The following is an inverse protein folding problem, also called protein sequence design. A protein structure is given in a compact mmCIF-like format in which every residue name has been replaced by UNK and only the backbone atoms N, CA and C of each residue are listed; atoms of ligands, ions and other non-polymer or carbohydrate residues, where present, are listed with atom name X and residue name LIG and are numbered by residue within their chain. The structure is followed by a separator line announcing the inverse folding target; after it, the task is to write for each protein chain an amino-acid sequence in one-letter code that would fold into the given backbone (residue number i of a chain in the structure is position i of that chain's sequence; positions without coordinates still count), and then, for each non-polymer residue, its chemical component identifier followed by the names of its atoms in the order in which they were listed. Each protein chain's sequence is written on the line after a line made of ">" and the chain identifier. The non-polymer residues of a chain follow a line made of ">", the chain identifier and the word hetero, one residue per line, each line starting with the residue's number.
data_IF_035192011708
#
_entry.id   IF_035192011708
#
_cell.length_a   1.000
_cell.length_b   1.000
_cell.length_c   1.000
_cell.angle_alpha   90.00
_cell.angle_beta   90.00
_cell.angle_gamma   90.00
#
_symmetry.space_group_name_H-M   'P 1'
#
loop_
_entity.id
_entity.type
_entity.pdbx_description
1 polymer ?
#
# COMPACT_ATOMS: atom_id res chain seq x y z
N UNK A 1 24.55 -5.67 -7.33
CA UNK A 1 23.95 -4.91 -6.65
C UNK A 1 22.72 -5.31 -6.07
N UNK A 2 22.76 -5.71 -4.07
CA UNK A 2 21.54 -6.02 -3.64
C UNK A 2 20.52 -4.80 -3.11
N UNK A 3 19.45 -4.52 -4.52
CA UNK A 3 18.80 -3.90 -4.74
C UNK A 3 17.44 -4.21 -3.18
N UNK A 4 18.25 -3.56 -2.18
CA UNK A 4 17.21 -3.36 -1.14
C UNK A 4 15.94 -2.52 -1.49
N UNK A 5 14.68 -3.31 -1.18
CA UNK A 5 13.67 -2.92 -1.82
C UNK A 5 13.49 -1.48 -0.94
N UNK A 6 13.51 -0.67 -1.95
CA UNK A 6 13.16 1.28 -1.60
C UNK A 6 12.09 1.61 -2.46
N UNK A 7 11.69 2.91 -1.95
CA UNK A 7 10.56 3.60 -2.30
C UNK A 7 11.78 4.79 -3.00
N UNK A 8 11.45 5.33 -4.70
CA UNK A 8 12.26 6.44 -4.75
C UNK A 8 10.80 7.49 -5.53
N UNK A 9 11.21 8.06 -4.46
CA UNK A 9 10.17 9.56 -4.50
C UNK A 9 10.03 10.21 -5.66
N UNK A 10 10.88 10.27 -7.26
CA UNK A 10 10.66 10.95 -8.37
C UNK A 10 9.72 9.50 -8.92
N UNK A 11 9.72 8.47 -8.55
CA UNK A 11 8.76 7.68 -9.20
C UNK A 11 7.80 7.66 -8.64
N UNK A 12 7.67 7.70 -7.45
CA UNK A 12 6.32 8.20 -6.37
C UNK A 12 5.57 9.35 -7.20
N UNK A 13 6.05 10.12 -7.42
CA UNK A 13 5.45 11.84 -7.91
C UNK A 13 5.49 11.63 -9.03
N UNK A 14 6.14 10.73 -10.04
CA UNK A 14 5.57 10.54 -11.46
C UNK A 14 4.21 9.74 -11.93
N UNK A 15 4.40 8.67 -10.82
CA UNK A 15 3.00 7.70 -11.07
C UNK A 15 1.88 8.50 -10.03
N UNK A 16 2.10 9.20 -9.35
CA UNK A 16 0.63 10.01 -9.04
C UNK A 16 0.26 11.16 -9.68
N UNK A 17 1.03 11.70 -10.71
CA UNK A 17 0.66 13.03 -11.55
C UNK A 17 0.13 12.25 -12.71
N UNK A 18 0.59 10.91 -13.75
CA UNK A 18 -0.08 10.08 -14.27
C UNK A 18 -1.33 9.44 -14.07
N UNK A 19 -1.71 9.58 -12.47
CA UNK A 19 -3.01 8.66 -12.55
C UNK A 19 -4.03 9.40 -12.34
N UNK A 20 -4.07 11.23 -11.92
CA UNK A 20 -4.47 12.29 -11.75
C UNK A 20 -4.89 12.71 -13.30
N UNK A 21 -3.85 13.06 -14.23
CA UNK A 21 -4.06 13.42 -15.73
C UNK A 21 -4.49 12.45 -16.37
N UNK A 22 -4.87 11.05 -16.16
CA UNK A 22 -5.78 10.26 -16.51
C UNK A 22 -7.03 10.08 -16.36
N UNK A 23 -7.39 10.42 -14.56
CA UNK A 23 -8.67 10.76 -14.16
C UNK A 23 -9.32 12.42 -14.71
N UNK A 24 -8.30 13.42 -15.16
CA UNK A 24 -8.79 14.26 -16.17
C UNK A 24 -9.18 14.25 -16.94
N UNK A 25 -8.30 13.08 -18.36
CA UNK A 25 -8.65 13.03 -19.49
C UNK A 25 -9.74 12.14 -19.12
N UNK A 26 -10.49 11.34 -18.32
CA UNK A 26 -11.36 10.87 -18.22
C UNK A 26 -13.14 11.55 -18.08
N UNK A 27 -12.77 12.46 -17.36
CA UNK A 27 -13.81 13.44 -16.94
C UNK A 27 -15.23 13.65 -18.08
N UNK A 28 -16.29 13.25 -18.29
CA UNK A 28 -17.39 13.92 -18.84
C UNK A 28 -18.11 14.53 -18.93
N UNK A 29 -18.84 15.64 -19.48
CA UNK A 29 -20.00 16.44 -19.23
C UNK A 29 -20.97 16.17 -18.70
N UNK A 30 -21.91 16.54 -18.06
CA UNK A 30 -23.49 16.25 -18.10
C UNK A 30 -24.04 17.31 -18.51
N UNK A 31 -24.44 18.01 -19.56
CA UNK A 31 -25.39 19.37 -19.96
C UNK A 31 -26.25 19.76 -19.02
N UNK A 32 -27.16 18.83 -18.68
CA UNK A 32 -28.24 18.93 -17.36
C UNK A 32 -27.95 18.69 -15.84
N UNK A 33 -27.10 18.42 -15.47
CA UNK A 33 -26.76 17.55 -14.26
C UNK A 33 -25.11 17.96 -13.68
N UNK A 34 -24.38 18.64 -14.70
CA UNK A 34 -23.10 19.20 -14.35
C UNK A 34 -22.36 18.00 -15.14
N UNK A 35 -21.08 16.96 -14.03
CA UNK A 35 -20.38 16.20 -15.02
C UNK A 35 -19.83 15.45 -13.83
N UNK A 36 -19.10 14.46 -14.42
CA UNK A 36 -17.99 13.03 -13.61
C UNK A 36 -17.57 12.29 -14.50
N UNK A 37 -17.47 11.66 -13.70
CA UNK A 37 -16.81 9.70 -13.81
C UNK A 37 -18.18 8.75 -13.45
N UNK A 38 -17.67 7.77 -14.68
CA UNK A 38 -18.17 6.54 -14.28
C UNK A 38 -17.35 5.41 -13.63
N UNK A 39 -17.74 4.31 -13.24
CA UNK A 39 -16.41 3.53 -12.72
C UNK A 39 -15.79 2.81 -13.69
N UNK A 40 -16.39 1.90 -15.44
CA UNK A 40 -16.01 2.14 -16.58
C UNK A 40 -15.63 3.64 -16.86
N UNK A 41 -14.29 3.50 -16.51
CA UNK A 41 -14.06 5.29 -17.50
C UNK A 41 -14.40 5.55 -18.79
N UNK A 42 -14.02 4.53 -19.76
CA UNK A 42 -14.50 4.89 -21.24
C UNK A 42 -16.15 5.47 -21.40
N UNK A 43 -17.07 5.05 -20.09
CA UNK A 43 -18.38 5.42 -19.95
C UNK A 43 -18.78 6.73 -19.91
N UNK A 44 -19.85 7.46 -21.04
CA UNK A 44 -19.82 9.16 -20.94
C UNK A 44 -21.19 9.36 -19.83
N UNK A 45 -22.22 8.13 -19.19
CA UNK A 45 -22.35 8.79 -18.39
C UNK A 45 -22.35 8.73 -16.99
N UNK A 46 -21.43 9.75 -16.14
CA UNK A 46 -21.23 9.77 -14.95
C UNK A 46 -21.95 9.14 -13.94
N UNK A 47 -21.44 8.46 -12.81
CA UNK A 47 -22.28 7.83 -11.76
C UNK A 47 -21.97 8.87 -10.49
N UNK A 48 -22.56 8.87 -9.20
CA UNK A 48 -22.49 9.47 -7.88
C UNK A 48 -21.01 9.22 -7.42
N UNK A 49 -20.92 8.11 -6.97
CA UNK A 49 -20.44 7.53 -6.47
C UNK A 49 -18.40 7.52 -6.79
N UNK A 50 -18.80 7.47 -8.29
CA UNK A 50 -17.32 7.21 -9.02
C UNK A 50 -16.91 8.62 -9.29
N UNK A 51 -17.87 9.42 -9.35
CA UNK A 51 -17.67 11.52 -9.10
C UNK A 51 -17.11 11.63 -7.80
N UNK A 52 -17.67 11.25 -6.68
CA UNK A 52 -17.15 11.68 -5.41
C UNK A 52 -15.60 10.95 -5.88
N UNK A 53 -15.37 9.64 -5.41
CA UNK A 53 -13.64 9.30 -6.03
C UNK A 53 -13.20 9.87 -6.72
N UNK A 54 -13.36 10.27 -7.49
CA UNK A 54 -12.56 11.30 -8.77
C UNK A 54 -12.21 12.80 -8.06
N UNK A 55 -13.26 12.75 -7.65
CA UNK A 55 -12.79 14.75 -7.16
C UNK A 55 -12.17 14.51 -5.68
N UNK A 56 -12.58 12.93 -4.75
CA UNK A 56 -11.67 13.06 -3.53
C UNK A 56 -9.95 12.89 -3.84
N UNK A 57 -9.74 12.20 -5.22
CA UNK A 57 -8.46 12.37 -5.81
C UNK A 57 -7.44 13.34 -5.98
N UNK A 58 -7.86 14.39 -6.52
CA UNK A 58 -7.67 15.61 -6.26
C UNK A 58 -7.58 16.66 -4.95
N UNK A 59 -8.63 15.92 -4.36
CA UNK A 59 -8.71 16.59 -2.94
C UNK A 59 -7.45 16.23 -1.99
N UNK A 60 -7.66 15.22 -1.95
CA UNK A 60 -6.23 14.17 -1.18
C UNK A 60 -5.35 14.39 -1.87
N UNK A 61 -4.83 14.15 -3.09
CA UNK A 61 -3.60 14.96 -3.41
C UNK A 61 -2.99 16.31 -3.51
N UNK A 62 -4.32 17.03 -2.98
CA UNK A 62 -3.73 18.79 -2.51
C UNK A 62 -3.69 19.30 -4.04
N UNK A 63 -4.71 19.14 -5.03
CA UNK A 63 -4.32 19.76 -6.52
C UNK A 63 -6.07 20.41 -7.09
N UNK A 64 -5.83 21.55 -7.42
CA UNK A 64 -6.83 21.67 -7.67
C UNK A 64 -7.60 21.44 -9.05
N UNK A 65 -8.84 21.21 -9.06
CA UNK A 65 -9.73 20.29 -10.46
C UNK A 65 -10.52 21.62 -11.21
N UNK A 66 -10.37 21.39 -12.12
CA UNK A 66 -11.62 22.71 -12.73
C UNK A 66 -12.72 22.13 -13.23
N UNK A 67 -12.97 21.03 -12.66
CA UNK A 67 -14.46 20.97 -12.75
C UNK A 67 -15.28 20.41 -11.47
N UNK A 68 -14.68 20.91 -10.40
CA UNK A 68 -15.18 20.43 -8.91
C UNK A 68 -16.64 20.85 -8.72
N UNK A 69 -17.05 22.29 -9.00
CA UNK A 69 -18.46 22.74 -9.03
C UNK A 69 -19.24 21.69 -9.60
N UNK A 70 -19.02 21.50 -10.86
CA UNK A 70 -19.95 20.40 -12.15
C UNK A 70 -20.11 19.15 -11.14
N UNK A 71 -18.63 18.62 -10.72
CA UNK A 71 -19.12 17.21 -10.07
C UNK A 71 -19.76 17.63 -8.70
N UNK A 72 -19.74 18.57 -7.92
CA UNK A 72 -20.64 18.84 -6.91
C UNK A 72 -22.01 19.05 -7.13
N UNK A 73 -22.26 19.66 -8.10
CA UNK A 73 -23.93 19.79 -9.08
C UNK A 73 -24.54 18.54 -9.43
N UNK A 74 -23.16 17.64 -9.73
CA UNK A 74 -24.15 15.95 -9.86
C UNK A 74 -24.10 15.69 -8.80
N UNK A 75 -24.00 15.30 -8.07
CA UNK A 75 -24.20 15.02 -6.55
C UNK A 75 -25.43 15.61 -6.25
N UNK A 76 -25.25 16.76 -5.90
CA UNK A 76 -26.46 17.50 -5.43
C UNK A 76 -27.89 17.30 -6.07
N UNK A 77 -27.85 17.00 -7.26
CA UNK A 77 -28.76 16.43 -8.10
C UNK A 77 -29.29 15.28 -7.60
N UNK A 78 -28.36 13.81 -7.26
CA UNK A 78 -28.70 12.54 -7.65
C UNK A 78 -29.33 12.59 -5.80
N UNK A 79 -28.65 13.37 -4.58
CA UNK A 79 -29.20 13.28 -3.94
C UNK A 79 -30.71 13.21 -3.56
N UNK A 80 -30.65 11.88 -3.08
CA UNK A 80 -32.46 11.36 -2.23
C UNK A 80 -33.24 12.26 -1.49
N UNK A 81 -34.18 12.51 -1.03
CA UNK A 81 -34.92 13.48 0.00
C UNK A 81 -34.51 12.87 0.91
N UNK A 82 -34.11 11.20 1.63
CA UNK A 82 -33.42 10.79 2.92
C UNK A 82 -32.11 11.10 3.15
N UNK A 83 -31.50 11.47 2.28
CA UNK A 83 -30.12 12.59 2.18
C UNK A 83 -29.16 11.43 1.94
N UNK A 84 -29.30 10.27 1.59
CA UNK A 84 -28.54 9.13 0.81
C UNK A 84 -27.95 9.28 -1.56
N UNK A 85 -27.64 8.12 -1.84
CA UNK A 85 -27.38 8.13 -2.92
C UNK A 85 -27.66 6.73 -3.72
N UNK A 86 -28.19 6.30 -4.52
CA UNK A 86 -28.30 5.15 -4.85
C UNK A 86 -26.93 4.68 -5.95
N UNK A 87 -26.65 3.79 -6.62
CA UNK A 87 -25.94 3.68 -7.49
C UNK A 87 -27.07 2.53 -8.69
N UNK A 88 -26.16 2.63 -9.71
CA UNK A 88 -27.24 2.13 -10.90
C UNK A 88 -27.46 0.94 -10.84
N UNK A 89 -26.62 0.28 -10.42
CA UNK A 89 -27.02 -1.59 -9.65
C UNK A 89 -28.12 -1.59 -8.38
N UNK A 90 -28.38 -0.47 -7.63
CA UNK A 90 -29.44 -0.52 -6.31
C UNK A 90 -30.98 0.00 -6.61
N UNK A 91 -30.84 -0.39 -7.66
CA UNK A 91 -32.67 0.09 -8.43
C UNK A 91 -33.36 1.12 -7.80
N UNK A 92 -31.81 2.34 -7.87
CA UNK A 92 -32.68 3.72 -7.28
C UNK A 92 -32.26 3.58 -5.92
N UNK A 93 -32.18 3.17 -5.21
CA UNK A 93 -32.90 2.65 -3.48
C UNK A 93 -31.31 3.39 -3.03
N UNK A 94 -31.20 4.57 -2.01
CA UNK A 94 -29.96 4.72 -1.39
C UNK A 94 -29.07 3.35 -0.58
N UNK A 95 -27.74 3.35 -0.74
CA UNK A 95 -27.00 2.61 -0.19
C UNK A 95 -25.84 3.19 0.53
N UNK A 96 -25.22 2.07 1.61
CA UNK A 96 -24.39 2.72 2.60
C UNK A 96 -23.30 2.78 1.74
N UNK A 97 -22.87 2.03 0.68
CA UNK A 97 -21.55 2.35 -0.37
C UNK A 97 -21.13 3.49 -0.75
N UNK A 98 -22.29 4.04 -1.66
CA UNK A 98 -22.65 5.28 -2.28
C UNK A 98 -22.65 6.13 -1.32
N UNK A 99 -23.17 6.20 -0.32
CA UNK A 99 -23.53 7.41 0.52
C UNK A 99 -22.14 7.56 1.38
N UNK A 100 -21.70 6.33 2.24
CA UNK A 100 -20.51 6.60 2.99
C UNK A 100 -19.30 7.43 1.81
N UNK A 101 -18.80 6.86 0.84
CA UNK A 101 -17.94 7.30 -0.09
C UNK A 101 -18.30 8.86 -0.40
N UNK A 102 -19.56 9.48 -0.83
CA UNK A 102 -19.63 10.50 -0.97
C UNK A 102 -19.85 11.31 0.02
N UNK A 103 -20.02 10.83 1.43
CA UNK A 103 -20.24 11.76 2.40
C UNK A 103 -18.30 11.89 3.05
N UNK A 104 -17.67 10.86 2.72
CA UNK A 104 -16.73 11.24 3.26
C UNK A 104 -15.75 12.22 2.20
N UNK A 105 -15.92 12.03 1.28
CA UNK A 105 -15.40 13.26 0.17
C UNK A 105 -15.98 14.79 0.63
N UNK A 106 -17.36 14.99 0.85
CA UNK A 106 -17.68 16.34 1.03
C UNK A 106 -17.25 16.66 2.52
N UNK A 107 -17.45 15.93 3.43
CA UNK A 107 -16.31 16.29 5.03
C UNK A 107 -15.33 16.52 4.65
N UNK A 108 -14.30 16.03 4.10
CA UNK A 108 -13.24 16.12 3.49
C UNK A 108 -12.46 17.08 2.74
N UNK A 109 -13.73 17.61 2.18
CA UNK A 109 -13.54 18.70 1.45
C UNK A 109 -13.96 20.34 1.86
N UNK A 110 -14.87 19.62 2.90
CA UNK A 110 -15.73 21.11 3.58
C UNK A 110 -16.84 21.64 2.50
N UNK A 111 -17.22 20.56 1.65
CA UNK A 111 -18.15 21.54 0.91
C UNK A 111 -19.33 21.35 1.57
N UNK A 112 -19.58 21.49 2.41
CA UNK A 112 -20.74 22.31 3.50
C UNK A 112 -20.76 23.58 3.78
N UNK A 113 -19.53 24.16 3.41
CA UNK A 113 -19.27 25.52 2.95
C UNK A 113 -19.54 26.39 1.57
N UNK A 114 -19.91 25.30 0.59
CA UNK A 114 -19.92 26.00 -0.50
C UNK A 114 -21.70 25.64 -1.02
N UNK A 115 -21.48 26.92 -1.50
CA UNK A 115 -23.30 27.05 -2.44
C UNK A 115 -23.54 26.02 -3.50
N UNK A 116 -24.70 25.62 -3.09
CA UNK A 116 -24.94 24.51 -4.28
C UNK A 116 -24.30 23.27 -3.90
N UNK A 117 -23.44 23.00 -2.75
CA UNK A 117 -22.84 21.58 -2.77
C UNK A 117 -24.11 20.85 -2.00
N UNK A 118 -24.56 19.36 -2.14
CA UNK A 118 -24.70 18.42 -1.63
C UNK A 118 -25.10 19.31 -0.04
N UNK A 119 -26.08 18.24 0.66
CA UNK A 119 -26.71 18.06 1.96
C UNK A 119 -25.86 17.31 2.48
N UNK A 120 -24.56 17.61 3.42
CA UNK A 120 -23.99 16.79 4.34
C UNK A 120 -24.73 16.30 5.43
N UNK A 121 -25.43 17.43 6.08
CA UNK A 121 -26.08 16.68 7.08
C UNK A 121 -27.37 15.71 7.23
N UNK A 122 -27.88 15.72 5.82
CA UNK A 122 -28.67 14.93 5.65
C UNK A 122 -28.14 13.49 5.26
N UNK A 123 -26.39 13.78 4.85
CA UNK A 123 -25.77 12.12 4.30
C UNK A 123 -25.71 11.63 5.54
N UNK A 124 -25.43 12.61 6.53
CA UNK A 124 -25.09 12.02 7.80
C UNK A 124 -25.96 11.33 8.77
N UNK A 125 -26.75 11.91 9.11
CA UNK A 125 -28.10 11.60 9.29
C UNK A 125 -28.81 9.85 8.61
N UNK A 126 -28.41 10.09 7.58
CA UNK A 126 -29.32 9.02 6.56
C UNK A 126 -27.65 7.63 6.91
N UNK A 127 -26.39 7.82 7.57
CA UNK A 127 -25.65 6.97 7.93
C UNK A 127 -25.97 6.66 8.81
N UNK A 128 -26.34 7.37 9.98
CA UNK A 128 -26.74 6.78 11.71
C UNK A 128 -27.62 6.49 11.69
N UNK A 129 -28.84 6.42 10.57
CA UNK A 129 -30.34 5.63 10.92
C UNK A 129 -30.35 4.35 10.22
N UNK A 130 -29.08 4.36 9.32
CA UNK A 130 -28.74 2.75 8.80
C UNK A 130 -27.89 2.07 9.21
N UNK A 131 -27.20 2.49 10.36
CA UNK A 131 -26.57 1.20 11.37
C UNK A 131 -27.82 0.38 12.39
N UNK A 132 -27.17 -0.94 12.04
CA UNK A 132 -28.16 -1.98 12.68
C UNK A 132 -27.30 -2.15 14.20
N UNK A 133 -28.80 -2.79 14.32
CA UNK A 133 -28.61 -3.42 15.85
C UNK A 133 -27.30 -3.89 16.78
N UNK A 134 -26.69 -4.76 15.61
CA UNK A 134 -25.55 -5.35 15.81
C UNK A 134 -24.52 -4.12 15.94
N UNK A 135 -24.51 -3.02 15.65
CA UNK A 135 -23.21 -2.12 15.36
C UNK A 135 -22.48 -1.74 14.18
N UNK A 136 -22.65 -2.86 13.44
CA UNK A 136 -22.49 -2.70 11.74
C UNK A 136 -23.80 -2.02 11.18
N UNK A 137 -22.95 -2.12 9.79
CA UNK A 137 -23.60 -1.94 8.55
C UNK A 137 -23.61 -2.38 7.44
N UNK A 138 -24.89 -2.80 6.58
CA UNK A 138 -24.82 -3.63 5.60
C UNK A 138 -25.39 -2.78 4.58
N UNK A 139 -25.50 -3.42 3.16
CA UNK A 139 -26.04 -2.35 1.61
C UNK A 139 -26.99 -1.55 2.34
N UNK A 140 -27.81 -2.00 2.98
CA UNK A 140 -29.14 -1.04 3.27
C UNK A 140 -29.46 -1.24 4.57
N UNK A 141 -30.34 -0.71 5.52
CA UNK A 141 -30.86 -0.65 6.66
C UNK A 141 -32.05 -1.96 7.23
N UNK A 142 -30.77 -2.85 8.17
CA UNK A 142 -31.73 -3.85 8.12
C UNK A 142 -30.91 -4.97 6.93
N UNK A 143 -30.06 -4.96 6.22
CA UNK A 143 -29.44 -5.45 5.58
C UNK A 143 -28.25 -6.32 6.90
N UNK A 144 -27.58 -7.71 6.52
CA UNK A 144 -26.72 -8.27 7.28
C UNK A 144 -25.30 -7.58 7.34
N UNK A 145 -24.77 -6.80 8.49
CA UNK A 145 -23.66 -6.31 8.47
C UNK A 145 -22.09 -6.64 7.70
N UNK A 146 -21.44 -5.74 7.29
CA UNK A 146 -20.53 -6.60 6.63
C UNK A 146 -19.22 -6.05 6.99
N UNK A 147 -18.03 -6.26 6.68
CA UNK A 147 -17.03 -5.49 7.65
C UNK A 147 -16.71 -4.18 6.24
N UNK A 148 -16.37 -4.45 4.88
CA UNK A 148 -16.36 -3.71 4.04
C UNK A 148 -17.18 -1.98 4.38
N UNK A 149 -18.54 -2.47 4.66
CA UNK A 149 -19.68 -1.30 4.31
C UNK A 149 -19.43 -0.81 5.99
N UNK A 150 -19.43 -1.80 7.32
CA UNK A 150 -19.12 -0.96 8.09
C UNK A 150 -18.13 -0.60 8.43
N UNK A 151 -16.76 -0.52 7.49
CA UNK A 151 -15.77 0.50 7.22
C UNK A 151 -15.88 1.63 6.46
N UNK A 152 -16.58 1.37 5.62
CA UNK A 152 -17.21 2.41 4.91
C UNK A 152 -17.54 3.88 5.65
N UNK A 153 -18.91 3.62 6.10
CA UNK A 153 -19.80 3.89 7.16
C UNK A 153 -19.13 5.26 8.26
N UNK A 154 -17.88 4.00 9.27
CA UNK A 154 -17.50 4.66 10.25
C UNK A 154 -16.26 5.67 9.68
N UNK A 155 -15.61 5.23 8.48
CA UNK A 155 -14.62 5.97 7.78
C UNK A 155 -15.37 7.44 7.18
N UNK A 156 -16.56 7.59 7.16
CA UNK A 156 -17.35 8.92 6.82
C UNK A 156 -17.67 9.35 8.37
N UNK A 157 -18.60 8.68 9.21
CA UNK A 157 -18.94 9.07 10.34
C UNK A 157 -17.38 9.74 10.98
N UNK A 158 -16.21 9.43 11.03
CA UNK A 158 -15.29 9.57 11.41
C UNK A 158 -14.72 11.51 11.32
N UNK A 159 -15.21 11.39 9.79
CA UNK A 159 -14.51 12.31 9.53
C UNK A 159 -15.73 13.56 9.71
N UNK A 160 -16.87 13.15 9.56
CA UNK A 160 -18.25 14.31 9.89
C UNK A 160 -18.16 14.33 11.10
N UNK A 161 -18.01 13.63 12.49
CA UNK A 161 -18.30 13.91 13.89
C UNK A 161 -17.55 12.31 14.25
N UNK A 162 -16.53 12.49 14.67
CA UNK A 162 -15.68 11.30 15.07
C UNK A 162 -15.86 11.07 17.11
N UNK A 163 -16.84 12.17 17.33
CA UNK A 163 -17.21 11.32 19.07
C UNK A 163 -18.77 10.66 18.84
N UNK A 164 -19.44 10.77 17.69
CA UNK A 164 -20.70 9.82 17.15
C UNK A 164 -20.69 8.79 17.85
N UNK A 165 -21.74 8.34 18.54
CA UNK A 165 -21.95 7.13 19.54
C UNK A 165 -22.23 5.58 18.48
N UNK A 166 -22.44 6.43 17.48
CA UNK A 166 -22.64 5.41 15.88
C UNK A 166 -20.76 4.97 15.68
N UNK A 167 -19.96 5.41 15.81
CA UNK A 167 -18.62 5.33 15.30
C UNK A 167 -18.18 4.19 16.60
N UNK A 168 -18.24 4.37 18.20
CA UNK A 168 -17.90 3.44 18.89
C UNK A 168 -18.89 2.08 18.41
N UNK A 169 -19.79 2.22 17.95
CA UNK A 169 -20.19 0.89 18.12
C UNK A 169 -19.94 0.40 16.78
N UNK A 170 -19.58 0.85 15.95
CA UNK A 170 -19.00 -0.15 14.67
C UNK A 170 -17.70 -0.51 14.98
N UNK A 171 -16.82 0.44 15.76
CA UNK A 171 -15.53 0.32 16.05
C UNK A 171 -15.88 -1.47 16.87
N UNK A 172 -16.46 -1.31 17.61
CA UNK A 172 -17.01 -2.26 19.07
C UNK A 172 -17.42 -3.85 17.87
N UNK A 173 -18.16 -3.50 17.27
CA UNK A 173 -18.73 -4.71 16.02
C UNK A 173 -17.29 -4.83 15.22
N UNK A 174 -16.15 -4.06 14.91
CA UNK A 174 -14.57 -4.45 14.19
C UNK A 174 -14.39 -5.48 15.04
N UNK A 175 -14.84 -5.04 16.59
CA UNK A 175 -13.26 -6.03 17.63
C UNK A 175 -13.71 -6.93 18.44
N UNK A 176 -15.32 -7.29 18.10
CA UNK A 176 -16.38 -8.22 18.73
C UNK A 176 -16.00 -9.73 18.85
N UNK A 177 -15.58 -9.71 17.48
CA UNK A 177 -15.09 -11.10 17.72
C UNK A 177 -13.42 -11.55 17.01
N UNK A 178 -12.67 -10.27 17.86
CA UNK A 178 -11.60 -10.28 17.45
C UNK A 178 -10.50 -10.80 18.75
N UNK A 179 -9.34 -11.53 17.97
CA UNK A 179 -8.67 -12.83 19.50
C UNK A 179 -7.58 -12.68 18.37
N UNK A 180 -6.32 -12.82 19.75
CA UNK A 180 -4.92 -13.13 18.75
C UNK A 180 -4.82 -14.73 18.31
N UNK A 181 -6.08 -15.09 18.07
CA UNK A 181 -5.97 -16.48 17.36
C UNK A 181 -6.90 -16.53 16.04
N UNK A 182 -7.60 -15.41 16.24
CA UNK A 182 -8.52 -14.99 14.69
C UNK A 182 -8.33 -13.25 14.78
N UNK A 183 -7.00 -13.10 14.26
CA UNK A 183 -6.38 -11.89 14.05
C UNK A 183 -6.99 -10.90 12.87
N UNK A 184 -7.14 -11.39 11.37
CA UNK A 184 -7.53 -10.72 10.44
C UNK A 184 -8.90 -10.84 10.27
N UNK A 185 -9.60 -9.57 9.41
CA UNK A 185 -11.09 -9.61 8.94
C UNK A 185 -11.10 -10.42 7.86
N UNK A 186 -12.73 -11.20 7.08
CA UNK A 186 -13.29 -11.72 6.25
C UNK A 186 -14.47 -10.68 5.92
N UNK A 187 -15.11 -10.85 5.14
CA UNK A 187 -16.19 -10.15 4.68
C UNK A 187 -17.29 -10.25 5.33
N UNK A 188 -17.54 -11.07 6.26
CA UNK A 188 -18.31 -10.89 7.73
C UNK A 188 -17.22 -11.99 8.59
N UNK A 189 -17.69 -11.47 9.94
CA UNK A 189 -17.09 -12.16 11.25
C UNK A 189 -17.08 -13.43 11.17
N UNK A 190 -17.97 -14.84 10.27
CA UNK A 190 -17.81 -15.63 10.49
C UNK A 190 -16.90 -16.44 9.67
N UNK A 191 -16.47 -15.21 8.29
CA UNK A 191 -16.03 -15.92 6.94
C UNK A 191 -14.37 -15.76 7.57
N UNK A 192 -13.45 -16.56 6.22
CA UNK A 192 -12.13 -16.64 6.49
C UNK A 192 -11.42 -14.79 6.42
N UNK A 193 -10.26 -14.94 7.02
CA UNK A 193 -9.76 -13.76 6.88
C UNK A 193 -9.45 -13.01 5.37
N UNK A 194 -9.43 -12.04 5.05
CA UNK A 194 -8.52 -11.71 3.20
C UNK A 194 -7.90 -10.75 3.92
N UNK A 195 -6.86 -9.83 2.75
CA UNK A 195 -5.99 -9.13 2.75
C UNK A 195 -6.66 -8.13 2.87
N UNK A 196 -7.49 -7.77 2.34
CA UNK A 196 -8.81 -6.61 1.43
C UNK A 196 -8.91 -6.19 2.63
N UNK A 197 -9.78 -7.37 3.80
CA UNK A 197 -10.82 -7.14 5.09
C UNK A 197 -10.03 -6.94 5.63
N UNK A 198 -8.91 -7.58 6.39
CA UNK A 198 -8.01 -6.97 6.90
C UNK A 198 -7.40 -5.44 6.88
N UNK A 199 -6.46 -5.02 5.67
CA UNK A 199 -6.35 -3.97 5.72
C UNK A 199 -7.42 -2.64 5.71
N UNK A 200 -8.33 -2.77 5.42
CA UNK A 200 -9.13 -2.11 4.96
C UNK A 200 -9.71 -1.73 6.64
N UNK A 201 -10.07 -3.01 7.45
CA UNK A 201 -10.46 -2.66 8.91
C UNK A 201 -8.99 -2.19 9.59
N UNK A 202 -7.98 -2.53 9.17
CA UNK A 202 -7.05 -1.79 10.25
C UNK A 202 -6.80 -0.29 9.70
N UNK A 203 -7.16 0.13 8.25
CA UNK A 203 -7.02 1.61 8.24
C UNK A 203 -8.16 2.31 8.58
N UNK A 204 -9.23 1.62 8.81
CA UNK A 204 -10.44 2.49 9.50
C UNK A 204 -9.72 2.68 11.13
N UNK A 205 -9.40 1.24 11.71
CA UNK A 205 -8.86 1.13 13.16
C UNK A 205 -8.12 2.66 13.43
N UNK A 206 -7.08 2.77 12.73
CA UNK A 206 -5.68 3.71 12.82
C UNK A 206 -6.65 5.39 12.61
N UNK A 207 -7.41 5.39 11.64
CA UNK A 207 -8.72 6.71 11.39
C UNK A 207 -9.56 6.89 12.67
N UNK A 208 -10.02 6.05 13.07
CA UNK A 208 -11.21 6.15 14.35
C UNK A 208 -10.58 6.08 15.55
N UNK A 209 -9.46 5.50 16.02
CA UNK A 209 -8.79 5.44 17.51
C UNK A 209 -7.75 5.01 17.29
N UNK A 210 -6.90 6.18 16.58
CA UNK A 210 -5.25 6.21 16.39
C UNK A 210 -4.38 5.99 17.85
N UNK A 211 -4.89 6.15 18.71
CA UNK A 211 -4.64 5.78 20.12
C UNK A 211 -4.36 3.60 20.35
N UNK A 212 -5.41 3.47 19.99
CA UNK A 212 -5.65 1.99 20.01
C UNK A 212 -4.33 1.09 19.61
N UNK A 213 -3.62 0.46 20.68
CA UNK A 213 -2.69 -0.42 20.33
C UNK A 213 -2.48 -1.71 20.96
N UNK A 214 -3.95 -2.17 21.31
CA UNK A 214 -3.86 -3.55 22.24
C UNK A 214 -3.04 -4.48 21.27
N UNK A 215 -3.00 -6.27 22.00
CA UNK A 215 -2.25 -6.95 21.83
C UNK A 215 -3.44 -7.80 20.32
N UNK A 216 -4.51 -7.44 20.03
CA UNK A 216 -5.51 -8.10 19.17
C UNK A 216 -4.84 -7.44 17.73
N UNK A 217 -5.05 -6.09 17.96
CA UNK A 217 -4.71 -4.70 17.09
C UNK A 217 -3.45 -5.37 16.25
N UNK A 218 -2.36 -5.76 17.01
CA UNK A 218 -1.11 -5.76 16.72
C UNK A 218 -0.83 -6.72 16.04
N UNK A 219 -1.49 -8.29 16.64
CA UNK A 219 -1.72 -9.42 16.09
C UNK A 219 -2.08 -9.19 14.46
N UNK A 220 -3.18 -8.24 14.12
CA UNK A 220 -4.05 -8.67 12.85
C UNK A 220 -2.80 -7.86 12.08
N UNK A 221 -1.87 -6.58 12.51
CA UNK A 221 -0.77 -5.97 11.32
C UNK A 221 0.14 -7.32 11.05
N UNK A 222 0.33 -8.35 12.25
CA UNK A 222 1.57 -9.36 11.95
C UNK A 222 0.52 -10.85 11.10
N UNK A 223 -0.65 -10.33 11.32
CA UNK A 223 -1.71 -11.00 9.69
C UNK A 223 -1.35 -11.15 8.68
N UNK A 224 -1.24 -9.13 8.49
CA UNK A 224 -1.33 -9.03 7.31
C UNK A 224 -0.04 -8.85 6.56
N UNK A 225 1.07 -8.83 7.75
CA UNK A 225 2.46 -8.83 6.91
C UNK A 225 2.57 -10.30 7.17
N UNK A 226 2.27 -10.99 7.08
CA UNK A 226 2.36 -12.28 6.73
C UNK A 226 1.57 -12.85 5.82
N UNK A 227 0.34 -12.22 5.37
CA UNK A 227 -0.21 -13.13 3.93
C UNK A 227 -0.33 -11.86 3.10
N UNK A 228 0.41 -10.79 3.12
CA UNK A 228 0.89 -9.96 2.10
C UNK A 228 1.70 -10.52 1.32
N UNK A 229 1.14 -10.82 -0.32
CA UNK A 229 2.35 -11.35 -0.71
C UNK A 229 2.33 -10.09 -2.26
N UNK A 230 3.62 -9.38 -1.86
CA UNK A 230 3.93 -7.74 -2.79
C UNK A 230 3.87 -8.15 -4.37
N UNK A 231 3.49 -9.27 -4.98
CA UNK A 231 3.58 -9.36 -6.44
C UNK A 231 2.02 -10.25 -6.63
N UNK A 232 0.87 -10.38 -6.04
CA UNK A 232 0.18 -10.22 -6.32
C UNK A 232 -0.74 -9.10 -6.05
N UNK A 233 -1.58 -8.79 -7.06
CA UNK A 233 -2.56 -7.71 -6.74
C UNK A 233 -3.92 -8.15 -5.61
N UNK A 234 -3.76 -9.54 -5.17
CA UNK A 234 -4.93 -9.79 -3.97
C UNK A 234 -6.36 -9.20 -4.94
N UNK A 235 -7.05 -9.34 -5.76
CA UNK A 235 -8.14 -8.76 -6.89
C UNK A 235 -9.09 -10.03 -6.96
N UNK A 236 -10.23 -9.33 -5.89
CA UNK A 236 -11.07 -10.21 -6.30
C UNK A 236 -12.26 -9.70 -6.11
N UNK A 237 -13.86 -10.71 -6.47
CA UNK A 237 -15.02 -9.45 -6.53
C UNK A 237 -15.50 -10.92 -5.17
N UNK A 238 -16.30 -9.97 -4.39
CA UNK A 238 -17.36 -10.49 -3.46
C UNK A 238 -18.49 -10.21 -3.90
N UNK A 239 -19.38 -11.10 -3.95
CA UNK A 239 -20.96 -11.14 -4.34
C UNK A 239 -21.72 -11.61 -3.03
N UNK A 240 -22.96 -11.03 -3.22
CA UNK A 240 -23.69 -11.25 -1.97
C UNK A 240 -25.01 -10.56 -2.37
N UNK A 241 -26.47 -11.20 -1.66
CA UNK A 241 -27.52 -10.69 -1.97
C UNK A 241 -28.22 -9.88 -1.38
N UNK A 242 -29.00 -8.61 -1.77
CA UNK A 242 -29.07 -7.55 -0.90
C UNK A 242 -31.01 -7.76 -0.80
N UNK A 243 -31.62 -7.50 0.10
CA UNK A 243 -32.90 -7.24 0.67
C UNK A 243 -33.40 -6.34 1.04
N UNK A 244 -34.18 -5.22 0.36
CA UNK A 244 -34.67 -3.97 1.27
C UNK A 244 -35.70 -4.62 2.19
N UNK A 245 -36.12 -5.83 2.47
CA UNK A 245 -36.93 -6.73 3.96
C UNK A 245 -35.80 -6.51 4.48
N UNK A 246 -34.77 -7.02 4.94
CA UNK A 246 -33.68 -7.23 5.41
C UNK A 246 -33.76 -8.92 5.07
N UNK A 247 -32.56 -9.56 6.09
CA UNK A 247 -31.99 -10.88 5.89
C UNK A 247 -33.26 -11.95 5.36
N UNK A 248 -34.13 -11.73 6.16
CA UNK A 248 -35.69 -12.65 6.25
C UNK A 248 -36.16 -12.44 4.65
N UNK A 249 -36.19 -11.25 3.96
CA UNK A 249 -36.56 -10.77 2.53
C UNK A 249 -35.84 -11.45 1.90
N UNK A 250 -36.78 -11.73 0.58
CA UNK A 250 -36.01 -12.37 -0.76
C UNK A 250 -35.22 -11.49 -1.48
N UNK A 251 -34.35 -11.95 -1.95
CA UNK A 251 -33.44 -11.19 -2.94
C UNK A 251 -33.99 -10.60 -4.35
N UNK A 252 -33.99 -9.21 -3.66
CA UNK A 252 -33.90 -8.15 -4.99
C UNK A 252 -33.02 -7.80 -5.86
N UNK A 253 -31.57 -8.01 -5.58
CA UNK A 253 -30.74 -8.16 -6.41
C UNK A 253 -29.56 -8.97 -5.72
N UNK A 254 -28.70 -8.81 -6.79
CA UNK A 254 -27.45 -9.39 -6.33
C UNK A 254 -25.88 -8.72 -6.61
N UNK A 255 -25.15 -7.71 -5.42
CA UNK A 255 -24.14 -7.15 -5.99
C UNK A 255 -23.32 -7.22 -5.97
N UNK A 256 -22.15 -7.14 -6.68
CA UNK A 256 -20.85 -7.47 -6.68
C UNK A 256 -19.27 -6.52 -6.88
N UNK A 257 -18.88 -6.46 -5.16
CA UNK A 257 -17.97 -5.38 -5.01
C UNK A 257 -16.49 -5.83 -6.16
N UNK A 258 -15.50 -5.50 -6.00
CA UNK A 258 -14.46 -5.21 -6.80
C UNK A 258 -13.10 -4.85 -5.57
N UNK A 259 -12.53 -5.67 -5.17
CA UNK A 259 -11.38 -5.49 -3.85
C UNK A 259 -10.51 -5.63 -4.42
N UNK A 260 -9.37 -4.50 -4.17
CA UNK A 260 -7.92 -4.33 -4.14
C UNK A 260 -7.20 -4.80 -2.89
N UNK A 261 -6.87 -5.91 -3.09
CA UNK A 261 -5.65 -6.02 -1.24
C UNK A 261 -4.62 -5.05 -1.22
N UNK A 262 -3.87 -5.12 -2.35
CA UNK A 262 -2.24 -4.32 -2.60
C UNK A 262 -2.28 -3.13 -1.89
N UNK A 263 -3.12 -2.13 -2.54
CA UNK A 263 -2.89 -0.65 -2.37
C UNK A 263 -3.59 -0.15 -1.03
N UNK A 264 -4.64 -1.07 -0.67
CA UNK A 264 -4.81 -1.20 0.56
C UNK A 264 -4.66 -1.82 1.60
N UNK A 265 -3.61 -2.97 1.33
CA UNK A 265 -2.44 -3.08 2.70
C UNK A 265 -1.23 -2.14 2.77
N UNK A 266 -0.80 -1.64 2.14
CA UNK A 266 0.18 -0.70 1.82
C UNK A 266 -0.22 0.39 2.60
N UNK A 267 -1.48 1.16 2.68
CA UNK A 267 -2.25 2.05 3.33
C UNK A 267 -2.41 1.81 4.41
N UNK A 268 -2.63 0.50 5.00
CA UNK A 268 -2.53 -0.33 6.19
C UNK A 268 -1.25 -0.14 6.86
N UNK A 269 -0.43 -0.83 6.25
CA UNK A 269 0.98 -0.73 7.17
C UNK A 269 1.83 0.69 7.18
N UNK A 270 1.67 1.66 6.07
CA UNK A 270 1.94 2.64 6.86
C UNK A 270 1.35 3.26 8.31
N UNK A 271 0.45 2.66 8.59
CA UNK A 271 -0.74 2.67 10.02
C UNK A 271 -0.03 2.19 11.15
N UNK A 272 0.84 1.03 10.88
CA UNK A 272 1.55 0.07 11.68
C UNK A 272 1.90 0.77 13.12
N UNK A 273 1.26 0.63 14.16
CA UNK A 273 1.96 1.14 15.55
C UNK A 273 3.51 0.97 15.71
N UNK A 274 3.61 0.04 15.17
CA UNK A 274 5.37 0.10 15.51
C UNK A 274 5.95 0.22 14.43
N UNK A 275 5.61 1.00 13.65
CA UNK A 275 6.68 1.66 12.44
C UNK A 275 6.28 0.95 10.93
N UNK A 276 6.85 1.51 9.96
CA UNK A 276 6.48 0.88 8.48
C UNK A 276 7.14 -0.40 8.43
N UNK A 277 6.59 -1.49 8.03
CA UNK A 277 7.48 -2.85 7.74
C UNK A 277 8.58 -2.41 5.77
N UNK A 278 9.37 -1.40 6.09
CA UNK A 278 9.78 -1.12 4.86
C UNK A 278 9.85 -2.15 4.08
N UNK A 279 11.16 -3.29 3.89
CA UNK A 279 11.21 -4.10 3.15
C UNK A 279 10.05 -4.88 2.40
N UNK A 280 9.04 -4.92 2.99
CA UNK A 280 7.68 -5.28 2.50
C UNK A 280 6.84 -4.04 1.70
N UNK A 281 6.88 -3.04 2.17
CA UNK A 281 5.83 -1.99 1.68
C UNK A 281 6.89 -1.30 0.76
N UNK A 282 8.60 -1.63 0.61
CA UNK A 282 8.92 -1.08 -0.67
C UNK A 282 8.70 -2.25 -1.64
N UNK A 283 8.78 -3.61 -1.67
CA UNK A 283 7.82 -4.26 -2.51
C UNK A 283 6.95 -4.26 -3.03
N UNK A 284 6.00 -3.67 -2.19
CA UNK A 284 4.73 -4.07 -2.93
C UNK A 284 4.40 -2.12 -4.18
N UNK A 285 4.79 -1.68 -3.26
CA UNK A 285 5.22 0.16 -3.93
C UNK A 285 5.76 -0.18 -5.82
N UNK A 286 6.80 -1.17 -5.36
CA UNK A 286 7.57 -1.93 -6.73
C UNK A 286 6.48 -2.58 -7.87
N UNK A 287 5.73 -3.01 -7.11
CA UNK A 287 4.37 -3.65 -8.08
C UNK A 287 3.55 -2.54 -8.62
N UNK A 288 3.53 -1.44 -7.54
CA UNK A 288 1.97 -0.69 -7.92
C UNK A 288 2.52 0.50 -8.70
N UNK A 289 3.94 0.87 -8.62
CA UNK A 289 4.79 1.74 -9.62
C UNK A 289 5.12 0.99 -10.80
N UNK A 290 5.41 -0.49 -10.59
CA UNK A 290 5.26 -1.15 -12.44
C UNK A 290 3.92 -1.43 -12.85
N UNK A 291 2.91 -1.31 -12.35
CA UNK A 291 1.30 -1.79 -13.35
C UNK A 291 1.59 -0.54 -13.39
N UNK A 292 1.05 -0.59 -15.27
CA UNK A 292 0.58 0.53 -16.14
C UNK A 292 -0.65 1.45 -15.51
N UNK A 293 -0.25 2.56 -15.88
CA UNK A 293 -1.43 3.81 -15.24
C UNK A 293 -1.64 3.38 -16.98
N UNK A 294 -3.41 2.62 -16.96
CA UNK A 294 -3.82 2.25 -18.27
C UNK A 294 -3.95 3.67 -18.48
N UNK A 295 -3.85 4.10 -20.12
CA UNK A 295 -4.27 5.16 -20.77
C UNK A 295 -5.57 4.51 -20.89
N UNK A 296 -6.65 5.41 -20.87
CA UNK A 296 -8.22 4.48 -20.75
C UNK A 296 -8.62 4.78 -22.43
N UNK A 297 -7.61 4.83 -23.35
CA UNK A 297 -8.42 4.62 -24.55
C UNK A 297 -7.29 3.76 -25.39
N UNK A 298 -5.70 2.89 -24.63
CA UNK A 298 -5.47 2.23 -25.73
C UNK A 298 -5.50 1.04 -25.54
N UNK A 299 -5.08 0.25 -24.23
CA UNK A 299 -5.08 -1.13 -24.05
C UNK A 299 -5.73 -1.94 -22.66
N UNK A 300 -6.52 -2.72 -23.27
CA UNK A 300 -7.34 -4.23 -22.04
C UNK A 300 -7.07 -4.96 -21.71
N UNK A 301 -7.94 -5.42 -20.80
CA UNK A 301 -7.94 -6.79 -20.08
C UNK A 301 -7.14 -6.56 -18.62
N UNK A 302 -7.84 -7.25 -17.17
CA UNK A 302 -8.22 -8.60 -17.52
C UNK A 302 -9.61 -8.62 -17.29
N UNK A 303 -10.58 -9.06 -18.13
CA UNK A 303 -11.58 -9.40 -18.33
C UNK A 303 -12.55 -8.70 -19.75
N UNK A 304 -12.47 -7.57 -19.93
CA UNK A 304 -13.67 -6.96 -20.87
C UNK A 304 -13.08 -5.31 -21.40
N UNK A 305 -11.23 -5.39 -20.85
CA UNK A 305 -10.61 -4.43 -21.76
C UNK A 305 -11.38 -2.83 -21.43
N UNK A 306 -12.17 -2.54 -20.46
CA UNK A 306 -12.19 -0.52 -20.24
C UNK A 306 -11.61 -0.82 -18.77
N UNK A 307 -10.81 0.42 -18.62
CA UNK A 307 -9.91 0.95 -17.41
C UNK A 307 -11.38 1.47 -16.47
N UNK A 308 -10.75 1.08 -14.90
CA UNK A 308 -11.76 0.72 -13.88
C UNK A 308 -11.70 2.16 -13.10
N UNK A 309 -12.25 2.97 -12.98
CA UNK A 309 -11.97 4.00 -11.61
C UNK A 309 -11.62 3.06 -9.99
N UNK A 310 -12.33 1.54 -9.97
CA UNK A 310 -12.17 1.56 -9.15
C UNK A 310 -10.61 0.90 -8.70
N UNK A 311 -9.94 0.27 -9.78
CA UNK A 311 -8.38 0.18 -9.39
C UNK A 311 -7.54 1.32 -9.71
N UNK A 312 -8.06 2.26 -10.44
CA UNK A 312 -6.93 3.52 -10.68
C UNK A 312 -7.40 3.96 -9.33
N UNK A 313 -8.35 4.39 -8.29
CA UNK A 313 -8.06 5.00 -7.01
C UNK A 313 -7.27 4.48 -5.99
N UNK A 314 -7.99 3.18 -6.13
CA UNK A 314 -7.08 2.24 -4.57
C UNK A 314 -5.33 2.37 -4.48
N UNK A 315 -5.32 2.03 -5.91
CA UNK A 315 -3.58 2.69 -6.12
C UNK A 315 -3.15 4.18 -5.68
N UNK A 316 -4.03 4.81 -6.66
CA UNK A 316 -3.99 6.40 -6.31
C UNK A 316 -3.97 6.87 -4.85
N UNK A 317 -5.02 6.53 -3.76
CA UNK A 317 -4.83 6.66 -2.84
C UNK A 317 -3.80 6.08 -1.93
N UNK A 318 -3.39 4.64 -2.26
CA UNK A 318 -1.89 4.48 -1.36
C UNK A 318 -0.26 4.94 -1.85
N UNK A 319 -0.60 5.31 -3.24
CA UNK A 319 0.51 6.84 -3.76
C UNK A 319 0.13 7.56 -2.63
N UNK A 320 -0.58 8.46 -2.55
CA UNK A 320 -0.98 10.04 -1.68
C UNK A 320 -0.34 9.16 -0.34
N UNK A 321 -0.86 8.33 0.08
CA UNK A 321 -0.36 7.83 1.51
C UNK A 321 1.05 7.56 1.74
N UNK A 322 1.28 7.02 0.79
CA UNK A 322 2.96 6.96 0.61
C UNK A 322 3.68 8.20 0.52
N UNK A 323 3.11 9.19 -0.46
CA UNK A 323 4.28 10.32 -0.25
C UNK A 323 3.28 11.43 0.74
N UNK A 324 2.46 11.37 1.65
CA UNK A 324 2.08 12.19 2.65
C UNK A 324 2.36 11.39 4.51
N UNK A 325 3.09 10.26 3.97
CA UNK A 325 3.58 9.55 5.30
C UNK A 325 4.35 10.23 5.91
N UNK A 326 4.43 10.59 7.19
CA UNK A 326 5.18 11.34 8.20
C UNK A 326 6.36 10.57 8.38
N UNK A 327 7.12 10.57 7.90
CA UNK A 327 8.57 9.76 7.89
C UNK A 327 8.96 9.85 9.81
N UNK A 328 9.13 10.99 10.42
CA UNK A 328 9.20 11.21 11.67
C UNK A 328 7.85 11.29 12.31
N UNK A 329 8.20 10.17 13.59
CA UNK A 329 6.96 10.26 14.36
C UNK A 329 7.28 11.27 15.79
N UNK A 330 6.42 10.96 16.53
CA UNK A 330 6.31 11.86 17.68
C UNK A 330 7.18 10.87 19.13
N UNK A 331 7.06 9.83 18.71
CA UNK A 331 8.09 8.87 19.37
C UNK A 331 9.15 7.94 18.80
N UNK A 332 9.66 8.72 17.28
CA UNK A 332 10.97 8.55 16.94
C UNK A 332 11.99 8.91 17.48
N UNK A 333 13.25 8.56 17.45
CA UNK A 333 14.48 8.91 17.32
C UNK A 333 15.02 9.41 15.83
N UNK A 334 15.66 10.53 15.78
CA UNK A 334 16.10 10.90 14.62
C UNK A 334 17.77 10.85 14.66
N UNK A 335 17.83 10.26 13.82
CA UNK A 335 19.81 10.29 13.43
C UNK A 335 19.76 10.96 12.35
N UNK A 336 21.18 12.38 11.95
CA UNK A 336 21.33 12.81 10.93
C UNK A 336 22.96 12.26 10.83
N UNK A 337 23.28 11.90 10.14
CA UNK A 337 24.09 11.42 9.35
C UNK A 337 24.52 12.33 8.10
N UNK A 338 26.16 12.27 7.63
CA UNK A 338 26.60 13.25 6.92
C UNK A 338 25.37 13.44 5.06
N UNK A 339 25.28 12.08 4.66
CA UNK A 339 24.44 11.98 3.88
C UNK A 339 23.01 11.30 3.91
N UNK A 340 23.06 10.95 4.84
CA UNK A 340 21.75 10.55 5.35
C UNK A 340 21.07 10.64 6.36
N UNK A 341 19.19 10.79 6.83
CA UNK A 341 18.57 10.87 7.72
C UNK A 341 18.16 8.79 8.54
N UNK A 342 18.10 9.15 9.00
CA UNK A 342 17.66 7.76 9.55
C UNK A 342 16.50 7.49 10.93
N UNK A 343 15.43 7.50 11.02
CA UNK A 343 14.04 7.03 11.64
C UNK A 343 14.21 5.93 12.62
N UNK A 344 14.80 6.03 13.35
CA UNK A 344 14.51 4.79 14.63
C UNK A 344 13.04 4.82 15.30
N UNK A 345 12.74 3.54 15.20
CA UNK A 345 11.10 4.11 15.78
C UNK A 345 11.17 3.63 17.01
N UNK A 346 10.37 3.60 17.94
CA UNK A 346 9.78 3.62 19.10
C UNK A 346 10.46 2.42 19.97
N UNK A 347 9.45 1.22 19.46
CA UNK A 347 9.59 -0.23 19.87
C UNK A 347 11.59 -0.66 19.45
N UNK A 348 12.13 0.04 18.66
CA UNK A 348 13.70 -0.42 18.44
C UNK A 348 14.46 0.70 19.49
N UNK A 349 14.20 1.28 20.03
CA UNK A 349 15.18 2.58 21.06
C UNK A 349 15.69 1.63 21.54
N UNK A 350 15.94 0.93 22.38
CA UNK A 350 16.58 -0.17 23.08
C UNK A 350 18.02 -0.55 22.67
N UNK A 351 17.78 -0.70 21.55
CA UNK A 351 18.59 -0.82 20.52
C UNK A 351 19.63 -0.19 19.67
N UNK A 352 21.33 -0.54 19.74
CA UNK A 352 21.92 0.66 19.23
C UNK A 352 21.61 0.73 17.77
N UNK A 353 21.82 1.82 16.90
CA UNK A 353 21.70 2.30 15.48
C UNK A 353 22.80 0.76 14.75
N UNK A 354 23.68 0.83 14.79
CA UNK A 354 24.60 -0.15 14.22
C UNK A 354 23.82 -1.51 14.24
N UNK A 355 23.14 -1.88 15.51
CA UNK A 355 22.50 -3.46 15.34
C UNK A 355 21.13 -3.18 14.77
N UNK A 356 20.41 -1.88 14.19
CA UNK A 356 19.74 -1.88 13.12
C UNK A 356 20.35 -1.58 11.74
N UNK A 357 20.83 -1.37 11.32
CA UNK A 357 21.59 -1.12 9.78
C UNK A 357 21.68 -2.64 9.61
N UNK A 358 21.32 -2.84 8.52
CA UNK A 358 22.05 -4.41 7.63
C UNK A 358 22.99 -4.09 7.53
N UNK A 359 23.90 -5.26 8.50
CA UNK A 359 24.90 -5.91 8.92
C UNK A 359 25.87 -6.16 7.33
N UNK A 360 26.67 -5.62 7.00
CA UNK A 360 27.57 -5.69 5.45
C UNK A 360 27.56 -7.33 5.15
N UNK A 361 27.38 -7.63 4.46
CA UNK A 361 27.46 -9.38 3.83
C UNK A 361 28.53 -9.68 4.60
N UNK A 362 28.28 -10.71 5.37
CA UNK A 362 29.01 -11.53 6.18
C UNK A 362 29.92 -12.18 5.14
N UNK A 363 31.24 -11.49 5.48
CA UNK A 363 32.83 -12.04 4.21
C UNK A 363 32.38 -13.66 4.37
N UNK A 364 31.84 -14.27 3.32
CA UNK A 364 32.27 -15.51 3.21
C UNK A 364 33.54 -15.97 3.53
N UNK A 365 34.17 -16.46 4.45
CA UNK A 365 35.23 -16.48 4.24
C UNK A 365 36.13 -18.02 3.26
N UNK A 366 34.68 -19.06 3.40
CA UNK A 366 35.21 -19.58 2.28
C UNK A 366 35.01 -19.35 0.32
N UNK A 367 34.32 -18.30 0.72
CA UNK A 367 34.18 -17.65 -1.21
C UNK A 367 35.65 -16.81 -0.98
N UNK A 368 35.97 -16.52 0.04
CA UNK A 368 37.17 -15.49 -0.28
C UNK A 368 38.17 -16.75 -0.42
N UNK A 369 38.39 -17.68 0.33
CA UNK A 369 39.42 -19.15 0.30
C UNK A 369 39.29 -19.45 -1.04
N UNK A 370 38.54 -19.63 -2.15
CA UNK A 370 38.07 -19.92 -2.67
C UNK A 370 38.32 -19.38 -4.25
N UNK A 371 38.35 -17.51 -4.13
CA UNK A 371 38.67 -16.78 -4.72
C UNK A 371 40.35 -16.39 -4.91
N UNK A 372 40.93 -17.05 -3.85
CA UNK A 372 42.71 -16.82 -3.20
C UNK A 372 42.86 -18.12 -2.83
N UNK A 373 42.45 -18.81 -3.45
CA UNK A 373 42.93 -20.15 -2.90
C UNK A 373 44.39 -20.41 -3.15
N UNK A 374 45.19 -20.02 -4.52
CA UNK A 374 46.63 -20.19 -4.86
C UNK A 374 47.17 -19.54 -3.55
N UNK A 375 46.54 -18.19 -3.61
CA UNK A 375 47.94 -17.37 -2.38
C UNK A 375 47.84 -18.16 -0.56
N UNK A 376 46.48 -18.54 -0.76
CA UNK A 376 46.16 -19.29 0.77
C UNK A 376 47.01 -20.58 0.70
N UNK A 377 47.44 -21.30 -0.49
CA UNK A 377 48.55 -22.71 -0.81
C UNK A 377 49.61 -22.18 -0.64
N UNK A 378 50.36 -21.09 -1.59
CA UNK A 378 51.11 -20.17 -1.48
C UNK A 378 51.86 -20.29 0.12
N UNK A 379 50.95 -19.48 0.36
CA UNK A 379 51.35 -19.03 1.89
C UNK A 379 51.72 -20.13 2.97
N UNK A 380 50.79 -21.36 3.06
CA UNK A 380 50.88 -22.27 3.91
C UNK A 380 52.30 -23.70 2.96
N UNK A 381 52.60 -23.24 2.01
CA UNK A 381 53.92 -23.97 1.59
C UNK A 381 55.33 -22.89 1.97
N UNK A 382 55.20 -21.80 1.46
CA UNK A 382 55.93 -20.25 2.27
C UNK A 382 56.34 -20.85 3.94
N UNK A 383 55.15 -21.35 4.58
CA UNK A 383 55.26 -21.09 6.25
C UNK A 383 55.88 -22.41 6.41
N UNK A 384 55.38 -24.09 5.89
CA UNK A 384 56.09 -24.94 5.92
C UNK A 384 57.30 -24.96 5.69
N UNK A 385 58.02 -24.17 4.96
CA UNK A 385 59.34 -24.30 4.29
C UNK A 385 60.46 -23.35 5.26
N UNK A 386 59.74 -22.03 5.66
CA UNK A 386 60.46 -21.80 6.74
C UNK A 386 60.33 -21.99 7.82
N UNK A 387 59.24 -23.30 8.63
CA UNK A 387 59.45 -24.09 9.91
C UNK A 387 60.60 -24.97 9.22
N UNK A 388 60.74 -25.47 8.54
CA UNK A 388 61.63 -26.95 7.85
C UNK A 388 62.96 -26.50 7.98
N UNK A 389 63.03 -25.00 7.54
CA UNK A 389 64.49 -24.36 7.91
C UNK A 389 64.99 -24.30 8.99
N UNK A 390 63.79 -23.41 10.09
CA UNK A 390 64.33 -22.93 10.95
C UNK A 390 64.18 -24.28 11.92
N UNK A 391 63.21 -25.92 12.18
CA UNK A 391 63.85 -26.57 12.57
C UNK A 391 65.07 -27.24 12.05
N UNK A 392 65.76 -27.00 11.13
CA UNK A 392 66.99 -27.84 10.40
C UNK A 392 66.81 -28.82 9.94
N UNK A 393 66.01 -29.06 9.60
CA UNK A 393 65.65 -30.41 9.06
C UNK A 393 65.78 -30.03 7.12
N UNK A 394 66.33 -28.76 6.69
CA UNK A 394 66.04 -28.40 5.25
C UNK A 394 66.79 -26.75 4.86
N UNK A 395 68.07 -27.44 4.67
CA UNK A 395 68.83 -26.16 4.21
C UNK A 395 68.66 -24.95 3.35
N UNK A 396 69.15 -23.94 3.77
CA UNK A 396 68.30 -22.51 3.01
C UNK A 396 68.06 -22.83 1.48
N UNK A 397 69.41 -23.24 0.72
CA UNK A 397 69.24 -23.25 -0.49
C UNK A 397 68.27 -23.88 -1.61
N UNK A 398 67.43 -25.10 -0.44
CA UNK A 398 66.39 -25.52 -1.10
C UNK A 398 65.06 -25.12 -0.90
N UNK A 399 65.20 -23.95 0.14
CA UNK A 399 63.77 -22.74 0.10
C UNK A 399 64.03 -22.06 -0.60
N UNK A 400 65.33 -21.42 -1.03
CA UNK A 400 65.39 -20.37 -2.24
C UNK A 400 64.90 -20.58 -3.86
N UNK A 401 65.26 -22.63 -4.14
CA UNK A 401 65.18 -23.22 -5.50
C UNK A 401 63.89 -23.45 -5.22
N UNK A 402 63.18 -23.93 -4.05
CA UNK A 402 62.01 -24.40 -3.97
C UNK A 402 60.53 -23.94 -4.21
N UNK A 403 60.86 -22.38 -3.52
CA UNK A 403 59.73 -21.63 -2.91
C UNK A 403 59.67 -20.01 -3.94
N UNK A 404 61.17 -19.74 -3.70
CA UNK A 404 61.54 -18.39 -4.20
C UNK A 404 61.52 -18.12 -5.49
N UNK A 405 62.20 -19.34 -5.86
CA UNK A 405 62.34 -18.79 -7.94
C UNK A 405 61.22 -19.32 -8.47
N UNK A 406 60.66 -20.02 -8.28
CA UNK A 406 59.25 -20.25 -8.66
C UNK A 406 57.99 -19.17 -8.82
N UNK A 407 57.94 -18.58 -7.04
CA UNK A 407 57.38 -17.27 -7.28
C UNK A 407 57.78 -16.24 -8.25
N UNK A 408 58.91 -15.88 -8.60
CA UNK A 408 59.56 -14.88 -8.83
C UNK A 408 59.23 -14.99 -10.67
N UNK A 409 59.67 -16.30 -11.06
CA UNK A 409 59.11 -16.49 -12.70
C UNK A 409 57.55 -16.73 -12.56
N UNK A 410 56.80 -17.03 -11.76
CA UNK A 410 55.11 -17.07 -12.05
C UNK A 410 54.79 -15.44 -11.85
N UNK A 411 55.59 -14.50 -11.11
CA UNK A 411 55.13 -12.65 -10.86
C UNK A 411 55.81 -12.17 -12.10
N UNK A 412 56.95 -12.86 -12.54
CA UNK A 412 57.00 -12.76 -14.26
C UNK A 412 56.28 -13.28 -15.43
N UNK A 413 55.63 -13.99 -15.44
CA UNK A 413 55.32 -14.78 -16.39
C UNK A 413 53.75 -13.98 -16.27
N UNK A 414 53.39 -13.58 -15.34
CA UNK A 414 52.00 -12.81 -14.73
C UNK A 414 51.87 -11.21 -15.55
N UNK A 415 53.45 -10.68 -15.09
CA UNK A 415 53.68 -9.42 -15.70
C UNK A 415 53.75 -9.60 -17.28
N UNK A 416 54.16 -10.53 -17.78
CA UNK A 416 54.51 -10.21 -19.04
C UNK A 416 53.10 -10.67 -19.81
N UNK A 417 52.53 -11.40 -18.96
CA UNK A 417 50.84 -11.88 -19.79
C UNK A 417 49.64 -10.51 -19.55
N UNK A 418 50.27 -9.21 -18.73
CA UNK A 418 49.34 -8.28 -18.69
C UNK A 418 49.80 -7.15 -19.55
N UNK A 419 51.07 -6.96 -19.99
CA UNK A 419 52.16 -6.49 -21.28
C UNK A 419 51.32 -7.07 -22.13
N UNK A 420 51.03 -8.14 -22.94
CA UNK A 420 50.39 -8.23 -24.26
C UNK A 420 48.77 -8.23 -24.77
N UNK A 421 47.65 -7.73 -23.52
CA UNK A 421 46.99 -7.07 -23.86
C UNK A 421 46.63 -5.96 -24.75
N UNK A 422 46.34 -6.02 -26.19
CA UNK A 422 46.13 -5.00 -26.80
C UNK A 422 45.25 -3.89 -26.16
N UNK A 423 45.72 -2.42 -25.94
CA UNK A 423 44.76 -0.90 -25.62
C UNK A 423 44.05 -1.39 -26.44
N UNK A 424 42.72 -1.20 -26.24
CA UNK A 424 41.48 -0.59 -27.50
C UNK A 424 41.85 0.20 -27.97
N UNK A 425 41.57 -0.09 -29.62
CA UNK A 425 41.72 1.67 -30.77
C UNK A 425 40.74 2.78 -29.55
N UNK A 426 41.36 3.75 -30.13
CA UNK A 426 40.82 5.17 -29.88
C UNK A 426 39.75 5.39 -30.67
N UNK A 427 38.55 5.62 -30.03
CA UNK A 427 37.68 6.38 -31.24
C UNK A 427 38.08 7.22 -32.08
N UNK A 428 38.04 7.01 -33.07
CA UNK A 428 38.16 8.88 -33.93
C UNK A 428 36.91 9.02 -34.61
#
# INVERSE_FOLDING_TARGET
>A
MNNSPSIDLTVLARRLAESLDVLREAYTPAPAEGGGWYHELTRPEPGSTATALGLSAFVEAERPYEHLDEGLALLAARQHADGGWATKTSLGLPVVEATAWIARFLARARCDLRPGAPDLHAAHRWLLAGQNPDGGWGSLPGCPSRTWLTCLALRALAQLNPAEPAVDRGVEWLLADRTTYRPGWGPVPAARPTVTHTAFALLTLAETRPWLRDERLLAAYDWLRANLDPEDGHTWIETYDVSPQGAAGRPVWRLALWHYGLPLAVSALLRDPRGVPGPLVGRAFATLARAEVTDPRRDGHPADGHPSLWTLWWRLAALIDLARHPLVQPDGIVHWLPDATVVQHAHARGRPLAALLPAPPRRDPLAALRRHWAAAAFGLIALASLTGVATGTWAWRDFWLSVILPMALTTVHEAAKRRRVPRPPTAG
#
